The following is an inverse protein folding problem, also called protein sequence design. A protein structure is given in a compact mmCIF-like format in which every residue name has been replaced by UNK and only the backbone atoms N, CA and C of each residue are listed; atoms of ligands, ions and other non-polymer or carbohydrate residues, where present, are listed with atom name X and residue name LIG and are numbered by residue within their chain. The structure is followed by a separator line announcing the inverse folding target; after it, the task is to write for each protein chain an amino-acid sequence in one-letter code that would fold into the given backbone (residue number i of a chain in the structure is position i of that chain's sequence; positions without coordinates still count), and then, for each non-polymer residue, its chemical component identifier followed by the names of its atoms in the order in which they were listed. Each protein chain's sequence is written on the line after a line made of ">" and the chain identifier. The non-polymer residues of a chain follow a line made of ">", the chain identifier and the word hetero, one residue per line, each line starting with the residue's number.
data_IF_152960948890
#
_entry.id   IF_152960948890
#
_cell.length_a   1.000
_cell.length_b   1.000
_cell.length_c   1.000
_cell.angle_alpha   90.00
_cell.angle_beta   90.00
_cell.angle_gamma   90.00
#
_symmetry.space_group_name_H-M   'P 1'
#
loop_
_entity.id
_entity.type
_entity.pdbx_description
1 polymer ?
#
# COMPACT_ATOMS: atom_id res chain seq x y z
N UNK A 1 2.27 -7.62 -2.83
CA UNK A 1 1.67 -8.51 -1.47
C UNK A 1 2.59 -9.81 -1.33
N UNK A 2 2.42 -11.15 -2.27
CA UNK A 2 2.72 -12.68 -2.52
C UNK A 2 4.55 -11.70 -2.51
N UNK A 3 5.26 -11.76 -3.10
CA UNK A 3 6.60 -11.23 -3.07
C UNK A 3 7.45 -11.11 -1.94
N UNK A 4 7.02 -10.10 -1.05
CA UNK A 4 7.16 -9.65 -0.13
C UNK A 4 6.73 -10.19 1.21
N UNK A 5 5.68 -10.80 1.63
CA UNK A 5 5.03 -11.59 2.40
C UNK A 5 5.39 -12.82 2.46
N UNK A 6 5.96 -13.49 1.20
CA UNK A 6 6.29 -15.21 0.98
C UNK A 6 5.03 -15.99 1.63
N UNK A 7 3.66 -15.37 1.30
CA UNK A 7 2.40 -15.93 1.74
C UNK A 7 1.75 -16.04 0.19
N UNK A 8 1.27 -17.28 0.21
CA UNK A 8 0.07 -17.61 -1.09
C UNK A 8 -1.16 -17.25 -0.04
N UNK A 9 -2.27 -16.85 -0.97
CA UNK A 9 -3.53 -16.46 -0.95
C UNK A 9 -4.53 -16.91 -2.03
N UNK A 10 -5.47 -17.10 -1.71
CA UNK A 10 -6.66 -17.49 -2.90
C UNK A 10 -6.88 -15.78 -3.43
N UNK A 11 -7.00 -15.77 -4.83
CA UNK A 11 -7.71 -14.64 -5.31
C UNK A 11 -8.53 -15.24 -5.73
N UNK A 12 -10.19 -14.34 -5.74
CA UNK A 12 -11.51 -14.59 -6.36
C UNK A 12 -11.18 -13.14 -6.99
N UNK A 13 -11.56 -13.43 -8.49
CA UNK A 13 -11.93 -12.13 -9.05
C UNK A 13 -13.66 -11.64 -9.24
N UNK A 14 -14.13 -10.59 -9.28
CA UNK A 14 -15.27 -10.08 -8.92
C UNK A 14 -15.76 -9.05 -9.79
N UNK A 15 -17.05 -9.06 -9.68
CA UNK A 15 -17.34 -7.81 -10.97
C UNK A 15 -16.67 -6.39 -10.40
N UNK A 16 -16.78 -5.39 -11.28
CA UNK A 16 -16.22 -4.18 -11.21
C UNK A 16 -17.36 -3.53 -9.92
N UNK A 17 -17.32 -2.92 -9.04
CA UNK A 17 -17.89 -2.32 -8.27
C UNK A 17 -18.41 -0.53 -8.86
N UNK A 18 -19.74 -0.81 -8.96
CA UNK A 18 -20.40 0.58 -9.47
C UNK A 18 -20.19 2.18 -8.79
N UNK A 19 -19.33 3.12 -9.81
CA UNK A 19 -19.25 3.94 -9.58
C UNK A 19 -17.33 4.23 -9.47
N UNK A 20 -16.74 3.18 -9.18
CA UNK A 20 -15.24 2.89 -9.03
C UNK A 20 -14.76 3.40 -10.67
N UNK A 21 -13.81 4.68 -10.87
CA UNK A 21 -13.31 4.28 -11.76
C UNK A 21 -12.07 3.69 -11.57
N UNK A 22 -11.33 3.49 -13.18
CA UNK A 22 -10.37 2.16 -13.68
C UNK A 22 -9.10 2.84 -13.11
N UNK A 23 -8.44 4.23 -12.75
CA UNK A 23 -7.39 4.61 -12.33
C UNK A 23 -8.04 5.92 -11.53
N UNK A 24 -7.02 6.28 -10.35
CA UNK A 24 -7.23 7.55 -10.07
C UNK A 24 -6.26 7.83 -9.56
N UNK A 25 -5.03 8.75 -8.96
CA UNK A 25 -3.89 8.95 -8.74
C UNK A 25 -3.85 10.69 -8.81
N UNK A 26 -3.30 11.03 -7.69
CA UNK A 26 -3.24 12.68 -7.75
C UNK A 26 -1.38 13.02 -8.23
N UNK A 27 -1.75 13.93 -8.78
CA UNK A 27 -0.07 14.85 -8.54
C UNK A 27 0.32 15.48 -7.60
N UNK A 28 1.49 15.00 -6.98
CA UNK A 28 2.11 15.40 -5.72
C UNK A 28 3.02 16.72 -6.14
N UNK A 29 3.16 17.35 -6.84
CA UNK A 29 4.34 18.35 -7.47
C UNK A 29 3.49 19.62 -6.32
N UNK A 30 2.40 20.19 -6.73
CA UNK A 30 2.31 20.88 -5.23
C UNK A 30 2.82 20.73 -3.97
N UNK A 31 3.06 19.83 -3.34
CA UNK A 31 3.43 19.54 -2.16
C UNK A 31 4.95 19.79 -1.81
N UNK A 32 5.42 19.37 -3.28
CA UNK A 32 6.98 19.00 -3.43
C UNK A 32 7.24 20.47 -3.70
N UNK A 33 6.83 21.21 -4.25
CA UNK A 33 7.34 23.03 -4.89
C UNK A 33 6.72 23.69 -3.17
N UNK A 34 5.78 23.82 -2.59
CA UNK A 34 5.08 24.65 -1.70
C UNK A 34 5.88 24.32 0.01
N UNK A 35 5.81 22.88 0.10
CA UNK A 35 6.45 22.33 1.51
C UNK A 35 7.38 21.88 1.56
N UNK A 36 8.54 22.30 0.37
CA UNK A 36 9.90 21.09 -0.19
C UNK A 36 9.56 19.71 0.18
N UNK A 37 8.59 19.27 0.35
CA UNK A 37 8.33 17.30 0.68
C UNK A 37 8.76 17.30 0.01
N UNK A 38 9.80 15.74 0.22
CA UNK A 38 10.91 15.03 -0.47
C UNK A 38 9.47 13.47 -0.33
N UNK A 39 9.00 12.78 -0.91
CA UNK A 39 8.93 11.71 -0.84
C UNK A 39 9.71 10.56 -0.42
N UNK A 40 9.94 10.01 0.72
CA UNK A 40 11.30 9.02 0.67
C UNK A 40 10.66 7.63 0.46
N UNK A 41 9.52 6.67 0.37
CA UNK A 41 9.20 5.90 0.50
C UNK A 41 8.54 5.86 -1.03
N UNK A 42 8.86 5.52 -2.32
CA UNK A 42 7.86 6.14 -2.99
C UNK A 42 7.50 4.13 -3.78
N UNK A 43 8.70 3.19 -3.43
CA UNK A 43 8.31 1.90 -4.15
C UNK A 43 7.37 0.87 -3.47
N UNK A 44 6.44 0.28 -3.87
CA UNK A 44 5.38 -0.32 -3.39
C UNK A 44 6.37 -1.88 -2.22
N UNK A 45 7.14 -1.77 -2.39
CA UNK A 45 7.93 -3.04 -1.63
C UNK A 45 7.62 -2.52 -0.53
N UNK A 46 8.94 -1.77 -0.25
CA UNK A 46 9.04 -1.12 1.29
C UNK A 46 7.90 -0.67 1.71
N UNK A 47 6.64 -0.35 0.73
CA UNK A 47 5.58 0.11 1.41
C UNK A 47 4.75 -1.11 2.64
N UNK A 48 4.80 -2.04 1.20
CA UNK A 48 3.97 -3.49 1.59
C UNK A 48 5.02 -3.99 2.66
N UNK A 49 6.22 -4.13 2.62
CA UNK A 49 6.80 -4.67 3.56
C UNK A 49 7.25 -3.95 5.14
N UNK A 50 7.06 -2.44 5.32
CA UNK A 50 6.42 -1.47 6.22
C UNK A 50 5.00 -2.42 7.03
N UNK A 51 4.16 -2.35 6.36
CA UNK A 51 2.61 -2.33 6.96
C UNK A 51 2.92 -3.93 7.45
N UNK A 52 3.00 -4.87 6.73
CA UNK A 52 3.28 -6.50 6.97
C UNK A 52 4.32 -6.82 7.94
N UNK A 53 5.38 -5.91 8.65
CA UNK A 53 6.22 -5.76 9.40
C UNK A 53 5.49 -5.84 10.76
N UNK A 54 4.54 -3.99 10.79
CA UNK A 54 3.47 -3.85 12.04
C UNK A 54 2.26 -4.84 11.84
N UNK A 55 1.98 -5.20 11.31
CA UNK A 55 0.55 -6.50 11.27
C UNK A 55 1.29 -7.51 12.12
N UNK A 56 2.69 -8.17 11.91
CA UNK A 56 3.16 -8.98 12.56
C UNK A 56 3.16 -9.00 14.16
N UNK A 57 4.01 -8.10 14.33
CA UNK A 57 3.62 -7.52 15.58
C UNK A 57 2.61 -6.80 16.63
N UNK A 58 1.66 -7.09 16.05
CA UNK A 58 0.51 -6.85 16.75
C UNK A 58 -0.25 -7.89 16.57
N UNK A 59 -0.20 -9.16 15.90
CA UNK A 59 -0.68 -10.52 16.50
C UNK A 59 0.09 -11.38 17.29
N UNK A 60 2.01 -10.63 17.79
CA UNK A 60 2.38 -11.31 18.35
C UNK A 60 2.39 -10.84 20.27
N UNK A 61 1.29 -9.40 20.14
CA UNK A 61 0.88 -8.53 21.76
C UNK A 61 -0.48 -9.24 21.97
N UNK A 62 -1.05 -10.24 21.33
CA UNK A 62 -2.53 -10.53 21.87
C UNK A 62 -2.81 -10.56 23.21
N UNK A 63 -3.88 -9.65 23.25
CA UNK A 63 -4.46 -9.64 24.35
C UNK A 63 -5.76 -10.42 23.66
#
# INVERSE_FOLDING_TARGET
>A
MRRITGKEFSVKEGGRRPGDPAILVASSQKAMHTLHWQPVYTDIDSIVASAWNWEKQQKRKGY
#
